data_IF_021678261033
#
_entry.id   IF_021678261033
#
_cell.length_a   1.000
_cell.length_b   1.000
_cell.length_c   1.000
_cell.angle_alpha   90.00
_cell.angle_beta   90.00
_cell.angle_gamma   90.00
#
_symmetry.space_group_name_H-M   'P 1'
#
loop_
_entity.id
_entity.type
_entity.pdbx_description
1 polymer ?
#
# COMPACT_ATOMS: atom_id res chain seq x y z
N UNK A 1 4.06 6.69 7.35
CA UNK A 1 3.27 7.20 6.22
C UNK A 1 2.73 6.01 6.12
N UNK A 2 1.80 5.07 5.70
CA UNK A 2 1.18 4.29 5.13
C UNK A 2 1.93 4.09 3.68
N UNK A 3 1.59 5.09 3.22
CA UNK A 3 3.05 5.46 1.51
C UNK A 3 4.21 4.86 1.94
N UNK A 4 4.98 4.85 2.88
CA UNK A 4 6.24 4.51 3.00
C UNK A 4 6.34 2.96 3.36
N UNK A 5 5.28 2.63 4.23
CA UNK A 5 5.23 1.44 4.21
C UNK A 5 4.79 0.00 3.15
N UNK A 6 3.80 0.50 2.65
CA UNK A 6 3.21 -0.23 1.13
C UNK A 6 4.44 -0.54 0.83
N UNK A 7 5.55 0.37 -0.06
CA UNK A 7 6.28 -0.65 -0.88
C UNK A 7 7.70 -1.68 -0.17
N UNK A 8 8.18 -1.38 0.91
CA UNK A 8 8.78 -2.60 1.68
C UNK A 8 8.03 -3.37 1.58
N UNK A 9 7.14 -3.16 2.24
CA UNK A 9 5.50 -4.44 2.27
C UNK A 9 5.13 -5.34 1.08
N UNK A 10 5.15 -4.69 0.05
CA UNK A 10 5.04 -5.16 -1.49
C UNK A 10 6.17 -5.84 -2.28
N UNK A 11 7.51 -5.17 -1.64
CA UNK A 11 8.62 -6.33 -2.06
C UNK A 11 8.23 -7.47 -0.81
N UNK A 12 8.20 -7.71 0.10
CA UNK A 12 8.25 -8.32 0.94
C UNK A 12 7.60 -9.64 0.79
N UNK A 13 6.01 -9.25 0.21
CA UNK A 13 5.01 -10.03 -0.41
C UNK A 13 5.37 -10.78 -1.80
N UNK A 14 6.17 -10.26 -2.65
CA UNK A 14 6.43 -10.70 -3.65
C UNK A 14 7.79 -11.47 -3.46
N UNK A 15 8.40 -11.22 -2.85
CA UNK A 15 9.45 -12.31 -2.23
C UNK A 15 8.97 -13.52 -2.01
N UNK A 16 7.90 -13.44 -0.73
CA UNK A 16 7.24 -14.68 -0.27
C UNK A 16 6.21 -15.16 -1.67
N UNK A 17 5.52 -14.67 -2.23
CA UNK A 17 5.22 -15.41 -2.89
C UNK A 17 5.71 -16.12 -4.12
N UNK A 18 7.35 -15.96 -4.28
CA UNK A 18 7.61 -16.53 -5.22
C UNK A 18 8.27 -17.75 -4.53
N UNK A 19 8.94 -17.67 -3.42
CA UNK A 19 9.49 -18.71 -2.97
C UNK A 19 8.45 -19.71 -2.14
N UNK A 20 7.47 -19.45 -1.66
CA UNK A 20 6.79 -20.00 -0.67
C UNK A 20 5.61 -20.80 -1.74
N UNK A 21 4.70 -20.21 -3.15
CA UNK A 21 3.88 -20.60 -3.89
C UNK A 21 4.43 -21.59 -4.87
N UNK A 22 3.45 -22.53 -5.16
CA UNK A 22 3.82 -23.37 -6.25
C UNK A 22 3.44 -21.91 -7.69
N UNK A 23 4.11 -22.59 -8.42
CA UNK A 23 4.09 -21.79 -9.78
C UNK A 23 2.90 -21.33 -10.37
N UNK A 24 1.81 -22.05 -10.57
CA UNK A 24 0.47 -21.96 -11.05
C UNK A 24 -0.58 -20.91 -10.02
N UNK A 25 0.27 -20.48 -9.07
CA UNK A 25 -0.25 -19.54 -8.22
C UNK A 25 0.07 -18.51 -7.86
N UNK A 26 1.45 -18.19 -8.12
CA UNK A 26 2.06 -17.08 -7.90
C UNK A 26 1.34 -15.86 -8.83
N UNK A 27 0.47 -15.89 -9.57
CA UNK A 27 0.16 -14.97 -10.49
C UNK A 27 -1.07 -14.50 -9.90
N UNK A 28 -2.01 -15.22 -9.29
CA UNK A 28 -3.45 -15.48 -8.92
C UNK A 28 -3.08 -14.46 -6.82
N UNK A 29 -2.18 -14.73 -6.88
CA UNK A 29 -1.24 -14.52 -5.38
C UNK A 29 -0.53 -13.14 -5.55
N UNK A 30 0.07 -12.89 -6.46
CA UNK A 30 0.17 -10.94 -7.08
C UNK A 30 -1.09 -10.38 -7.00
N UNK A 31 -2.07 -10.64 -7.78
CA UNK A 31 -3.32 -10.15 -8.30
C UNK A 31 -4.15 -9.69 -6.99
N UNK A 32 -3.82 -10.97 -6.02
CA UNK A 32 -4.73 -10.78 -4.92
C UNK A 32 -4.35 -9.94 -3.51
N UNK A 33 -3.15 -9.81 -3.71
CA UNK A 33 -2.45 -9.39 -2.86
C UNK A 33 -2.07 -7.58 -3.39
N UNK A 34 -1.90 -7.62 -4.62
CA UNK A 34 -2.46 -5.91 -5.69
C UNK A 34 -4.01 -5.66 -4.98
N UNK A 35 -4.95 -6.47 -5.04
CA UNK A 35 -6.17 -5.83 -4.81
C UNK A 35 -6.15 -5.52 -2.96
N UNK A 36 -5.73 -6.11 -2.31
CA UNK A 36 -5.84 -5.96 -0.98
C UNK A 36 -5.01 -4.25 -0.70
N UNK A 37 -3.50 -4.59 -1.22
CA UNK A 37 -2.96 -2.88 -1.10
C UNK A 37 -4.05 -1.91 -2.15
N UNK A 38 -4.47 -2.08 -2.94
CA UNK A 38 -5.34 -1.05 -3.53
C UNK A 38 -6.58 -0.71 -3.08
N UNK A 39 -7.35 -1.89 -2.66
CA UNK A 39 -8.41 -1.46 -2.08
C UNK A 39 -8.03 -1.06 -0.57
N UNK A 40 -7.60 -1.56 -0.32
CA UNK A 40 -7.02 -0.77 1.52
C UNK A 40 -6.69 0.34 1.21
N UNK A 41 -5.60 0.01 0.59
CA UNK A 41 -5.12 2.00 0.42
C UNK A 41 -5.87 2.98 -0.15
N UNK A 42 -6.68 2.84 -1.29
CA UNK A 42 -7.72 3.89 -1.67
C UNK A 42 -9.12 3.64 -0.23
N UNK A 43 -9.43 2.47 0.21
CA UNK A 43 -10.26 2.84 1.38
C UNK A 43 -9.80 3.69 2.16
N UNK A 44 -8.99 3.34 2.72
CA UNK A 44 -8.33 4.47 3.62
C UNK A 44 -8.27 5.91 3.06
N UNK A 45 -7.72 6.29 1.92
CA UNK A 45 -7.28 7.06 1.10
C UNK A 45 -9.15 8.16 1.21
N UNK A 46 -10.03 7.24 0.74
CA UNK A 46 -11.46 7.48 0.52
C UNK A 46 -12.31 7.71 2.16
N UNK A 47 -11.94 7.36 3.00
CA UNK A 47 -12.09 7.65 4.60
C UNK A 47 -13.59 6.59 4.38
N UNK A 48 -13.68 5.64 4.11
CA UNK A 48 -14.78 4.23 3.93
C UNK A 48 -14.71 3.76 5.51
N UNK A 49 -16.36 4.03 5.71
CA UNK A 49 -16.56 3.65 7.26
C UNK A 49 -15.61 2.34 7.47
N UNK A 50 -15.72 2.15 8.77
CA UNK A 50 -15.27 0.72 9.20
C UNK A 50 -13.33 0.24 9.00
N UNK A 51 -12.39 1.33 7.81
CA UNK A 51 -11.39 0.65 8.02
C UNK A 51 -10.54 1.52 9.42
N UNK A 52 -11.30 2.02 10.31
CA UNK A 52 -10.98 2.83 11.53
C UNK A 52 -9.87 2.09 12.18
N UNK A 53 -10.16 0.36 12.19
CA UNK A 53 -9.14 -0.03 13.09
C UNK A 53 -7.80 -0.51 13.00
N UNK A 54 -7.32 -0.06 11.01
CA UNK A 54 -6.12 0.35 10.58
C UNK A 54 -5.50 1.35 10.64
N UNK A 55 -5.95 2.62 11.31
CA UNK A 55 -5.47 3.65 11.39
C UNK A 55 -5.41 4.21 12.99
N UNK A 56 -6.69 3.92 13.89
CA UNK A 56 -6.44 4.72 14.57
C UNK A 56 -5.49 4.26 16.02
N UNK A 57 -4.67 2.83 15.84
CA UNK A 57 -3.35 2.81 16.58
C UNK A 57 -2.77 4.02 16.39
N UNK A 58 -2.33 4.23 15.31
CA UNK A 58 -1.11 5.37 15.09
C UNK A 58 -1.72 7.02 14.80
N UNK A 59 -2.67 6.84 15.96
CA UNK A 59 -2.95 8.43 16.53
C UNK A 59 -3.10 9.45 14.93
N UNK A 60 -3.49 8.78 13.83
CA UNK A 60 -4.16 9.67 12.86
C UNK A 60 -5.61 9.91 13.17
N UNK A 61 -6.10 11.29 12.36
CA UNK A 61 -7.22 11.66 12.52
C UNK A 61 -8.58 10.95 11.37
N UNK A 62 -7.44 10.55 10.02
CA UNK A 62 -8.71 9.94 9.63
C UNK A 62 -7.77 8.66 8.79
N UNK A 63 -8.32 8.03 7.62
CA UNK A 63 -7.81 6.63 6.84
C UNK A 63 -6.83 7.62 5.88
N UNK A 64 -6.95 9.25 5.54
CA UNK A 64 -6.22 9.22 4.50
C UNK A 64 -4.97 10.49 5.37
N UNK A 65 -5.43 10.67 6.30
CA UNK A 65 -4.16 11.07 7.76
C UNK A 65 -3.17 10.60 7.87
N UNK A 66 -3.47 8.66 8.08
CA UNK A 66 -3.00 7.69 8.10
C UNK A 66 -1.96 7.55 7.27
N UNK A 67 -2.61 7.27 5.74
CA UNK A 67 -1.69 7.45 4.66
C UNK A 67 -0.63 8.27 4.28
N UNK A 68 -0.79 9.55 4.42
CA UNK A 68 -0.07 10.50 4.49
C UNK A 68 1.47 10.50 5.34
N UNK A 69 0.77 10.64 6.97
CA UNK A 69 1.23 10.55 7.89
C UNK A 69 1.36 9.84 8.98
N UNK A 70 0.49 9.18 8.78
CA UNK A 70 0.75 8.05 10.10
C UNK A 70 0.68 8.51 11.75
N UNK A 71 0.54 9.31 11.65
CA UNK A 71 0.58 10.26 12.74
C UNK A 71 1.73 11.09 13.44
N UNK A 72 3.28 11.14 12.42
CA UNK A 72 4.17 10.92 12.76
C UNK A 72 4.40 12.31 12.00
N UNK A 73 3.84 12.46 10.47
CA UNK A 73 4.21 13.66 9.48
C UNK A 73 2.97 14.58 10.00
N UNK A 74 3.53 16.07 9.53
CA UNK A 74 2.43 17.13 9.39
C UNK A 74 2.20 17.57 8.18
N UNK A 75 1.81 16.55 7.28
CA UNK A 75 0.51 16.82 6.14
C UNK A 75 -0.28 17.15 5.89
N UNK A 76 -0.83 18.65 5.87
CA UNK A 76 -1.92 19.22 5.70
C UNK A 76 -3.05 18.76 4.84
N UNK A 77 -3.47 17.27 5.45
CA UNK A 77 -4.40 16.40 4.03
C UNK A 77 -5.87 17.07 4.20
N UNK A 78 -6.03 18.63 4.93
CA UNK A 78 -7.43 18.97 5.13
C UNK A 78 -7.36 19.52 3.90
N UNK A 79 -6.60 20.43 3.17
CA UNK A 79 -6.87 20.86 2.08
C UNK A 79 -6.21 19.98 0.67
N UNK A 80 -6.65 18.80 0.88
CA UNK A 80 -6.21 17.79 -0.09
C UNK A 80 -6.61 18.63 -2.06
N UNK A 81 -5.79 19.38 -2.41
CA UNK A 81 -6.05 19.70 -3.54
C UNK A 81 -5.91 18.63 -4.62
N UNK A 82 -5.80 18.92 -5.76
CA UNK A 82 -5.93 17.80 -7.25
C UNK A 82 -4.36 17.39 -7.40
N UNK A 83 -3.40 18.42 -6.68
CA UNK A 83 -1.64 17.88 -6.60
C UNK A 83 -1.47 16.67 -5.78
N UNK A 84 -2.04 16.35 -4.70
CA UNK A 84 -1.87 15.55 -3.61
C UNK A 84 -3.14 14.57 -4.16
N UNK A 85 -3.97 14.66 -4.54
CA UNK A 85 -4.49 13.29 -5.51
C UNK A 85 -3.79 12.39 -6.88
N UNK A 86 -2.78 13.39 -7.46
CA UNK A 86 -2.00 13.42 -8.22
C UNK A 86 -1.06 12.72 -7.96
N UNK A 87 -0.53 13.28 -6.89
CA UNK A 87 0.81 12.42 -6.27
C UNK A 87 0.67 10.39 -5.77
N UNK A 88 -1.01 11.06 -5.25
CA UNK A 88 -1.41 9.37 -4.00
C UNK A 88 -1.53 8.64 -5.82
N UNK A 89 -1.76 9.31 -7.07
CA UNK A 89 -2.19 8.35 -8.01
C UNK A 89 -0.80 7.55 -8.66
N UNK A 90 0.37 8.10 -8.53
CA UNK A 90 1.66 8.62 -8.86
C UNK A 90 2.65 7.20 -7.91
N UNK A 91 2.25 6.92 -6.35
CA UNK A 91 2.49 6.25 -5.83
C UNK A 91 1.64 5.13 -5.58
N UNK A 92 0.49 4.85 -5.95
CA UNK A 92 -0.16 4.12 -6.58
C UNK A 92 0.15 3.23 -7.92
N UNK A 93 0.96 3.76 -9.07
CA UNK A 93 1.18 3.11 -9.71
C UNK A 93 2.37 2.79 -9.92
N UNK A 94 3.31 3.28 -8.80
CA UNK A 94 4.25 1.97 -8.45
C UNK A 94 4.17 1.15 -7.67
N UNK A 95 3.17 0.51 -7.03
CA UNK A 95 2.70 -0.69 -6.15
C UNK A 95 2.95 -2.13 -7.19
N UNK A 96 2.67 -2.06 -8.56
CA UNK A 96 2.97 -3.33 -9.32
C UNK A 96 4.66 -3.33 -9.64
N UNK A 97 5.21 -2.16 -9.52
CA UNK A 97 6.74 -2.26 -9.65
C UNK A 97 6.80 -2.92 -8.54
N UNK A 98 6.92 -2.29 -7.08
CA UNK A 98 7.71 -3.22 -6.22
C UNK A 98 7.37 -4.56 -6.10
N UNK A 99 5.93 -5.05 -6.12
CA UNK A 99 6.07 -6.37 -5.70
C UNK A 99 6.68 -7.41 -6.90
N UNK A 100 6.74 -7.12 -8.26
CA UNK A 100 7.41 -7.19 -9.03
C UNK A 100 9.03 -7.71 -8.74
N UNK A 101 9.55 -6.36 -8.36
CA UNK A 101 11.04 -6.45 -7.96
C UNK A 101 10.73 -7.71 -6.87
N UNK A 102 10.37 -7.68 -5.62
CA UNK A 102 10.20 -8.67 -4.25
C UNK A 102 10.06 -9.91 -5.58
N UNK A 103 9.32 -10.27 -6.83
CA UNK A 103 9.18 -11.50 -7.24
C UNK A 103 10.59 -12.21 -7.61
N UNK A 104 11.24 -10.84 -8.08
CA UNK A 104 13.03 -11.11 -9.28
C UNK A 104 13.58 -11.79 -8.08
N UNK A 105 13.52 -10.53 -6.92
CA UNK A 105 14.49 -10.31 -5.45
C UNK A 105 14.20 -12.40 -5.18
N UNK A 106 12.94 -12.58 -4.91
CA UNK A 106 12.61 -14.22 -4.84
C UNK A 106 13.32 -15.12 -5.34
N UNK A 107 13.73 -15.16 -6.55
CA UNK A 107 14.07 -15.76 -7.68
C UNK A 107 15.50 -15.93 -7.52
N UNK A 108 16.48 -14.66 -6.93
CA UNK A 108 17.66 -14.42 -7.42
C UNK A 108 18.18 -15.05 -5.66
N UNK A 109 17.54 -14.72 -4.41
CA UNK A 109 17.84 -15.37 -3.23
C UNK A 109 17.50 -16.31 -2.55
#
# INVERSE_FOLDING_TARGET
MSFLLDPPLLVVSGMLIERQLPADRRDVAEAATLGVFFGGSFGLYHNVPGLGVLWRPFRARNGRDFMWNSGVFGVGTEQAGWKLHAVAGGIFATYPFFIKWGRRLGRLL
#
